data_IF_416994475202
#
_entry.id   IF_416994475202
#
_cell.length_a   1.000
_cell.length_b   1.000
_cell.length_c   1.000
_cell.angle_alpha   90.00
_cell.angle_beta   90.00
_cell.angle_gamma   90.00
#
_symmetry.space_group_name_H-M   'P 1'
#
loop_
_entity.id
_entity.type
_entity.pdbx_description
1 polymer ?
#
# COMPACT_ATOMS: atom_id res chain seq x y z
N UNK A 1 -38.31 6.48 13.70
CA UNK A 1 -36.81 7.59 14.10
C UNK A 1 -36.25 7.07 12.61
N UNK A 2 -35.92 7.77 11.85
CA UNK A 2 -35.45 7.99 10.82
C UNK A 2 -33.50 7.79 11.64
N UNK A 3 -32.63 6.92 11.47
CA UNK A 3 -31.42 6.65 11.65
C UNK A 3 -31.20 7.36 10.57
N UNK A 4 -30.02 8.10 11.18
CA UNK A 4 -29.15 8.89 10.69
C UNK A 4 -28.57 8.19 9.68
N UNK A 5 -28.69 7.59 8.17
CA UNK A 5 -27.52 7.02 7.25
C UNK A 5 -26.56 7.64 7.52
N UNK A 6 -25.40 6.61 7.83
CA UNK A 6 -24.28 6.71 8.36
C UNK A 6 -23.58 6.96 7.01
N UNK A 7 -22.98 7.56 6.15
CA UNK A 7 -22.19 7.40 4.67
C UNK A 7 -21.63 6.38 4.94
N UNK A 8 -21.63 5.28 3.95
CA UNK A 8 -21.00 3.71 4.16
C UNK A 8 -19.64 4.77 4.21
N UNK A 9 -18.78 4.06 5.21
CA UNK A 9 -17.28 4.41 5.00
C UNK A 9 -17.18 3.89 3.69
N UNK A 10 -15.85 4.53 3.32
CA UNK A 10 -15.32 4.11 2.16
C UNK A 10 -14.59 2.46 2.22
N UNK A 11 -15.18 1.96 1.72
CA UNK A 11 -15.04 0.35 1.68
C UNK A 11 -13.37 0.17 1.43
N UNK A 12 -12.92 -0.82 2.28
CA UNK A 12 -11.47 -0.94 1.83
C UNK A 12 -11.59 -1.71 0.40
N UNK A 13 -10.99 -1.14 -0.57
CA UNK A 13 -10.69 -2.17 -1.55
C UNK A 13 -9.17 -2.71 -1.97
N UNK A 14 -8.85 -3.91 -1.91
CA UNK A 14 -7.73 -4.61 -2.52
C UNK A 14 -7.64 -5.50 -3.93
N UNK A 15 -6.41 -5.15 -4.42
CA UNK A 15 -5.79 -5.76 -6.00
C UNK A 15 -4.64 -6.61 -5.34
N UNK A 16 -5.05 -7.37 -5.93
CA UNK A 16 -3.31 -8.15 -6.38
C UNK A 16 -2.90 -8.20 -7.74
N UNK A 17 -1.70 -7.88 -7.98
CA UNK A 17 -0.76 -7.49 -9.37
C UNK A 17 0.24 -9.08 -9.33
N UNK A 18 0.33 -9.83 -10.24
CA UNK A 18 1.20 -10.45 -10.57
C UNK A 18 1.99 -9.85 -11.71
N UNK A 19 3.32 -10.05 -11.26
CA UNK A 19 4.79 -9.25 -12.03
C UNK A 19 5.71 -9.85 -11.95
N UNK A 20 6.40 -10.38 -13.01
CA UNK A 20 7.81 -11.20 -13.29
C UNK A 20 8.91 -10.45 -13.14
N UNK A 21 8.76 -9.14 -13.51
CA UNK A 21 9.90 -8.07 -13.22
C UNK A 21 9.18 -6.48 -12.58
N UNK A 22 10.18 -6.19 -12.47
CA UNK A 22 9.96 -3.89 -11.69
C UNK A 22 8.88 -3.15 -12.91
N UNK A 23 9.20 -4.12 -14.42
CA UNK A 23 8.98 -3.00 -15.26
C UNK A 23 7.44 -3.32 -15.15
N UNK A 24 7.16 -4.50 -15.28
CA UNK A 24 5.63 -5.10 -15.10
C UNK A 24 4.88 -4.37 -13.99
N UNK A 25 5.17 -4.44 -12.96
CA UNK A 25 5.03 -3.91 -11.77
C UNK A 25 4.51 -2.08 -11.67
N UNK A 26 5.39 -1.84 -12.34
CA UNK A 26 5.23 -0.53 -12.95
C UNK A 26 4.31 -0.08 -13.26
N UNK A 27 4.24 -1.01 -14.60
CA UNK A 27 3.26 -0.81 -15.37
C UNK A 27 1.88 -0.65 -15.45
N UNK A 28 1.63 -1.82 -14.10
CA UNK A 28 0.29 -2.00 -13.46
C UNK A 28 0.17 -1.18 -12.50
N UNK A 29 0.95 -0.40 -11.53
CA UNK A 29 0.89 0.33 -10.61
C UNK A 29 0.77 1.38 -10.47
N UNK A 30 1.42 2.34 -11.57
CA UNK A 30 1.35 3.81 -11.88
C UNK A 30 -0.06 4.19 -12.58
N UNK A 31 -0.13 3.95 -13.13
CA UNK A 31 -1.69 4.03 -13.06
C UNK A 31 -3.06 4.05 -12.68
N UNK A 32 -2.87 3.12 -11.45
CA UNK A 32 -3.90 3.05 -10.14
C UNK A 32 -3.44 4.21 -9.41
N UNK A 33 -2.06 4.37 -8.88
CA UNK A 33 -1.28 5.71 -8.36
C UNK A 33 -2.01 7.11 -8.96
N UNK A 34 -1.69 7.57 -10.31
CA UNK A 34 -2.24 8.51 -10.89
C UNK A 34 -3.56 8.64 -10.42
N UNK A 35 -4.36 7.93 -10.80
CA UNK A 35 -6.17 7.60 -10.89
C UNK A 35 -6.55 8.03 -9.46
N UNK A 36 -5.60 7.25 -8.30
CA UNK A 36 -6.17 7.24 -7.00
C UNK A 36 -5.89 8.64 -6.41
N UNK A 37 -4.99 9.98 -6.91
CA UNK A 37 -4.12 11.18 -6.26
C UNK A 37 -5.22 11.80 -6.94
N UNK A 38 -5.55 11.79 -8.69
CA UNK A 38 -6.30 12.79 -8.94
C UNK A 38 -7.61 12.43 -8.79
N UNK A 39 -8.38 11.47 -8.93
CA UNK A 39 -10.00 11.35 -8.74
C UNK A 39 -10.04 11.40 -7.26
N UNK A 40 -9.73 11.25 -6.38
CA UNK A 40 -9.85 11.03 -4.88
C UNK A 40 -8.85 11.52 -3.86
N UNK A 41 -8.00 12.10 -4.10
CA UNK A 41 -6.93 13.31 -3.76
C UNK A 41 -6.12 12.47 -2.85
N UNK A 42 -5.79 10.94 -3.14
CA UNK A 42 -5.16 9.71 -2.28
C UNK A 42 -3.90 10.20 -2.37
N UNK A 43 -3.76 9.73 -0.72
CA UNK A 43 -2.08 9.48 -1.06
C UNK A 43 -1.43 8.38 -0.73
N UNK A 44 -0.33 8.11 -1.86
CA UNK A 44 0.34 6.66 -1.61
C UNK A 44 1.05 6.14 -0.87
N UNK A 45 0.90 5.46 0.08
CA UNK A 45 1.75 4.97 1.23
C UNK A 45 2.18 3.61 0.65
N UNK A 46 3.99 3.20 0.58
CA UNK A 46 4.85 2.48 -0.03
C UNK A 46 5.26 1.13 1.00
N UNK A 47 4.63 0.08 0.79
CA UNK A 47 5.63 -0.80 1.50
C UNK A 47 6.69 -2.16 0.52
N UNK A 48 8.11 -1.24 0.33
CA UNK A 48 8.17 -1.87 -1.17
C UNK A 48 9.86 -2.02 -0.91
N UNK A 49 10.63 -2.74 -1.55
CA UNK A 49 12.03 -2.94 -1.31
C UNK A 49 12.28 -1.58 -1.93
N UNK A 50 13.37 -1.25 -1.60
CA UNK A 50 14.10 0.10 -1.95
C UNK A 50 14.41 0.35 -3.39
N UNK A 51 14.67 -0.19 -4.38
CA UNK A 51 15.19 -0.58 -5.58
C UNK A 51 13.76 -0.01 -6.14
N UNK A 52 12.70 -0.54 -5.87
CA UNK A 52 10.93 -0.50 -6.39
C UNK A 52 10.22 0.68 -6.33
N UNK A 53 10.71 1.17 -4.86
CA UNK A 53 10.07 2.98 -4.55
C UNK A 53 10.92 3.74 -5.05
N UNK A 54 12.11 3.51 -5.18
CA UNK A 54 12.72 4.85 -5.92
C UNK A 54 12.40 4.80 -7.68
N UNK A 55 11.95 3.91 -8.11
CA UNK A 55 11.83 3.64 -9.49
C UNK A 55 10.19 4.29 -9.44
N UNK A 56 9.25 3.77 -8.34
CA UNK A 56 8.14 4.24 -8.53
C UNK A 56 8.14 6.37 -8.11
N UNK A 57 8.94 6.05 -7.45
CA UNK A 57 9.56 7.68 -7.17
C UNK A 57 10.03 8.33 -8.71
N UNK A 58 10.29 7.96 -9.39
CA UNK A 58 10.97 8.46 -10.66
C UNK A 58 9.96 8.34 -12.04
N UNK A 59 9.26 7.60 -11.49
CA UNK A 59 7.98 7.77 -12.54
C UNK A 59 6.95 8.20 -12.31
N UNK A 60 6.34 8.70 -10.92
CA UNK A 60 5.52 9.27 -10.57
C UNK A 60 5.78 11.01 -9.97
N UNK A 61 6.90 11.26 -9.83
CA UNK A 61 7.29 12.67 -9.64
C UNK A 61 6.93 13.05 -8.46
N UNK A 62 6.32 14.48 -8.39
CA UNK A 62 5.59 15.15 -7.74
C UNK A 62 3.90 15.53 -8.05
N UNK A 63 3.81 14.76 -8.98
CA UNK A 63 2.35 14.37 -9.31
C UNK A 63 1.46 13.60 -7.94
N UNK A 64 1.90 13.18 -7.30
CA UNK A 64 1.39 11.91 -5.95
C UNK A 64 2.19 11.84 -5.26
N UNK A 65 1.61 12.33 -3.84
CA UNK A 65 2.20 13.01 -2.51
C UNK A 65 2.54 10.73 -2.41
N UNK A 66 3.85 10.47 -2.08
CA UNK A 66 4.43 9.26 -1.92
C UNK A 66 4.50 9.42 -0.36
N UNK A 67 4.20 8.76 0.30
CA UNK A 67 5.07 8.02 1.85
C UNK A 67 5.32 6.55 1.96
N UNK A 68 6.34 6.63 2.86
CA UNK A 68 6.88 5.58 3.42
C UNK A 68 6.32 4.39 4.61
N UNK A 69 5.64 3.09 4.36
CA UNK A 69 5.00 2.46 5.31
C UNK A 69 6.29 2.40 6.15
N UNK A 70 6.33 2.26 7.77
CA UNK A 70 7.08 1.81 8.78
C UNK A 70 7.68 0.12 8.17
N UNK A 71 9.23 0.57 7.82
CA UNK A 71 10.07 -1.16 7.43
C UNK A 71 10.14 -1.31 8.71
N UNK A 72 9.93 -3.14 9.03
CA UNK A 72 9.62 -3.62 10.16
C UNK A 72 11.28 -4.20 10.01
N UNK A 73 11.51 -4.95 11.31
CA UNK A 73 12.73 -5.40 11.47
C UNK A 73 12.35 -6.74 11.57
N UNK A 74 13.34 -7.57 10.88
CA UNK A 74 13.39 -9.35 10.81
C UNK A 74 12.26 -9.96 11.22
N UNK A 75 12.60 -10.05 12.75
CA UNK A 75 11.69 -10.93 14.00
C UNK A 75 10.70 -10.05 14.17
N UNK A 76 10.04 -9.01 13.57
CA UNK A 76 8.48 -8.50 13.77
C UNK A 76 8.24 -9.08 12.58
N UNK A 77 8.64 -8.89 11.43
CA UNK A 77 8.07 -9.88 10.07
C UNK A 77 7.80 -11.42 10.32
N UNK A 78 8.51 -12.04 11.27
CA UNK A 78 7.87 -13.43 11.57
C UNK A 78 6.65 -13.57 12.12
N UNK A 79 6.39 -12.78 12.53
CA UNK A 79 3.97 -12.52 13.23
C UNK A 79 3.51 -11.80 12.43
N UNK A 80 2.80 -12.73 11.52
CA UNK A 80 1.78 -12.21 10.88
C UNK A 80 0.99 -10.84 12.12
N UNK A 81 0.90 -11.36 12.94
CA UNK A 81 0.03 -10.79 13.96
C UNK A 81 0.54 -9.28 14.71
N UNK A 82 1.94 -9.37 14.90
CA UNK A 82 2.78 -8.19 14.60
C UNK A 82 2.65 -7.39 13.82
N UNK A 83 3.24 -8.09 12.49
CA UNK A 83 2.87 -6.89 11.31
C UNK A 83 1.37 -6.23 11.30
N UNK A 84 0.26 -7.11 11.28
CA UNK A 84 -1.04 -6.51 11.28
C UNK A 84 -1.34 -5.72 12.38
N UNK A 85 -0.64 -6.24 13.24
CA UNK A 85 -0.79 -5.00 14.11
C UNK A 85 -0.02 -3.23 14.22
N UNK A 86 1.16 -3.67 13.83
CA UNK A 86 1.76 -2.24 13.53
C UNK A 86 1.23 -1.47 12.24
N UNK A 87 0.66 -2.42 11.12
CA UNK A 87 0.01 -1.54 9.93
C UNK A 87 -1.28 -1.36 10.09
N UNK A 88 -2.19 -1.86 10.72
CA UNK A 88 -3.04 -1.17 11.79
C UNK A 88 -3.14 0.00 12.37
N UNK A 89 -1.83 0.18 13.09
CA UNK A 89 -1.77 1.59 13.48
C UNK A 89 -1.33 2.44 12.66
N UNK A 90 -0.56 2.21 11.80
CA UNK A 90 0.07 3.08 10.69
C UNK A 90 -1.29 3.55 9.99
N UNK A 91 -2.02 2.88 9.42
CA UNK A 91 -3.30 3.19 8.52
C UNK A 91 -3.79 3.94 9.23
N UNK A 92 -4.35 3.50 10.49
CA UNK A 92 -4.96 4.46 11.43
C UNK A 92 -4.53 5.95 11.30
N UNK A 93 -3.45 6.01 11.57
CA UNK A 93 -2.89 7.23 11.66
C UNK A 93 -3.19 7.93 10.40
N UNK A 94 -2.20 7.42 9.14
CA UNK A 94 -2.40 8.38 7.82
C UNK A 94 -4.40 8.43 7.58
N UNK A 95 -5.35 7.75 7.67
CA UNK A 95 -6.46 8.09 7.67
C UNK A 95 -6.78 8.75 8.34
N UNK A 96 -6.30 9.61 9.40
CA UNK A 96 -6.99 9.95 10.41
C UNK A 96 -7.05 11.60 9.70
N UNK A 97 -6.54 11.97 8.82
CA UNK A 97 -6.53 13.24 7.78
C UNK A 97 -7.93 13.22 7.22
N UNK A 98 -8.60 12.39 7.12
CA UNK A 98 -10.20 12.06 6.47
C UNK A 98 -9.46 12.05 4.94
N UNK A 99 -8.13 12.28 3.96
CA UNK A 99 -7.70 11.79 3.10
C UNK A 99 -7.54 9.94 2.47
N UNK A 100 -8.12 9.32 1.58
CA UNK A 100 -7.97 8.44 1.33
C UNK A 100 -6.39 7.98 0.88
N UNK A 101 -5.87 6.75 1.57
CA UNK A 101 -5.13 6.42 1.34
C UNK A 101 -4.97 4.87 0.06
N UNK A 102 -3.92 5.20 -0.82
CA UNK A 102 -3.93 3.95 -1.56
C UNK A 102 -2.37 3.25 -0.35
N UNK A 103 -2.68 2.05 -0.75
CA UNK A 103 -1.59 1.25 -0.18
C UNK A 103 -0.58 0.70 -1.68
N UNK A 104 0.75 0.64 -1.56
CA UNK A 104 1.24 0.04 -2.43
C UNK A 104 1.92 -1.15 -1.78
N UNK A 105 2.08 -2.59 -1.47
CA UNK A 105 3.38 -3.41 -0.99
C UNK A 105 3.23 -4.32 -1.50
N UNK A 106 4.71 -5.04 -1.52
CA UNK A 106 5.23 -6.05 -2.77
C UNK A 106 5.17 -7.06 -1.92
N UNK A 107 5.40 -8.21 -2.41
CA UNK A 107 5.40 -9.76 -1.70
C UNK A 107 6.78 -9.43 -1.52
N UNK A 108 6.89 -10.39 0.19
CA UNK A 108 8.45 -10.26 1.08
C UNK A 108 8.63 -12.53 0.45
N UNK A 109 9.72 -12.41 -0.57
CA UNK A 109 10.43 -13.25 -1.01
C UNK A 109 10.65 -14.43 0.12
N UNK A 110 11.46 -13.53 1.11
CA UNK A 110 11.60 -14.24 2.67
C UNK A 110 10.75 -14.87 3.68
N UNK A 111 9.80 -14.38 3.25
CA UNK A 111 8.47 -15.65 3.82
C UNK A 111 7.38 -16.30 3.05
N UNK A 112 8.12 -16.65 2.10
CA UNK A 112 7.91 -18.21 0.76
C UNK A 112 7.98 -19.37 1.71
N UNK A 113 6.77 -20.05 1.99
CA UNK A 113 7.19 -21.56 2.32
C UNK A 113 8.83 -22.27 1.35
N UNK A 114 8.37 -23.37 1.86
CA UNK A 114 10.09 -24.26 1.27
C UNK A 114 9.83 -24.51 -0.69
N UNK A 115 8.42 -24.56 -0.86
CA UNK A 115 8.23 -24.89 -2.27
C UNK A 115 7.82 -23.41 -2.58
N UNK A 116 8.41 -22.13 -2.50
CA UNK A 116 7.80 -20.79 -3.13
C UNK A 116 6.60 -20.17 -2.86
N UNK A 117 5.69 -21.14 -2.24
CA UNK A 117 4.34 -20.67 -1.87
C UNK A 117 4.16 -19.52 -0.90
N UNK A 118 3.05 -18.91 -0.84
CA UNK A 118 2.06 -18.36 0.12
C UNK A 118 0.97 -18.50 0.50
#
# INVERSE_FOLDING_TARGET
MKVNAAPRPPGFRHALVHADDPVELLAAVVPAARAAARDTGARVALDLPAPLEQALHDELGDEVELGRLTSLTSSARESGQTVAAWRARELRALTSSGRPVLVVSAHDPDLDGVDGGF
#
